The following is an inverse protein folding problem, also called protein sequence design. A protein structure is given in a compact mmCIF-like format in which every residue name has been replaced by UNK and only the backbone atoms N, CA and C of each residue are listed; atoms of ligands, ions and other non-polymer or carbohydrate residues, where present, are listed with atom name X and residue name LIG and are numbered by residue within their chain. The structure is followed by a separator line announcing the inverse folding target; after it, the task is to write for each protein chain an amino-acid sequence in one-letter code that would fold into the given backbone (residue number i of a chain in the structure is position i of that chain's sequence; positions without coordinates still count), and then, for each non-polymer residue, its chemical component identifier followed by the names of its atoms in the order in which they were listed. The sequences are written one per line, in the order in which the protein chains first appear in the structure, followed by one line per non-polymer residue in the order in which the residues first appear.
data_IF_085795505721
#
_entry.id   IF_085795505721
#
_cell.length_a   1.000
_cell.length_b   1.000
_cell.length_c   1.000
_cell.angle_alpha   90.00
_cell.angle_beta   90.00
_cell.angle_gamma   90.00
#
_symmetry.space_group_name_H-M   'P 1'
#
loop_
_entity.id
_entity.type
_entity.pdbx_description
1 polymer ?
#
# COMPACT_ATOMS: atom_id res chain seq x y z
N UNK A 1 20.50 22.52 -57.97
CA UNK A 1 21.67 23.61 -57.75
C UNK A 1 21.63 23.56 -56.44
N UNK A 2 23.44 23.59 -56.46
CA UNK A 2 24.08 23.54 -54.90
C UNK A 2 24.71 25.13 -54.68
N UNK A 3 25.35 25.04 -53.49
CA UNK A 3 26.13 26.15 -53.15
C UNK A 3 26.63 26.04 -51.64
N UNK A 4 27.82 24.95 -51.64
CA UNK A 4 29.50 25.04 -51.65
C UNK A 4 29.47 26.64 -50.56
N UNK A 5 30.03 26.23 -49.45
CA UNK A 5 31.05 27.21 -48.23
C UNK A 5 31.52 27.91 -49.11
N UNK A 6 33.02 28.91 -48.28
CA UNK A 6 33.88 28.49 -47.63
C UNK A 6 34.36 29.58 -46.36
N UNK A 7 35.50 28.81 -46.08
CA UNK A 7 36.87 29.73 -45.53
C UNK A 7 36.71 30.62 -44.47
N UNK A 8 37.03 30.13 -43.20
CA UNK A 8 38.54 29.85 -42.54
C UNK A 8 39.13 31.52 -42.52
N UNK A 9 40.02 31.55 -41.66
CA UNK A 9 40.82 32.52 -41.22
C UNK A 9 41.12 32.38 -39.42
N UNK A 10 41.93 31.43 -38.94
CA UNK A 10 43.75 31.47 -38.43
C UNK A 10 43.33 32.75 -37.21
N UNK A 11 44.12 32.34 -36.33
CA UNK A 11 45.18 32.00 -35.95
C UNK A 11 45.86 33.32 -35.57
N UNK A 12 46.22 33.73 -34.60
CA UNK A 12 47.50 34.06 -33.41
C UNK A 12 47.17 35.06 -32.44
N UNK A 13 48.56 34.65 -31.20
CA UNK A 13 49.35 35.09 -30.32
C UNK A 13 48.18 36.19 -28.89
N UNK A 14 48.93 35.66 -27.85
CA UNK A 14 50.05 35.82 -27.17
C UNK A 14 49.83 37.29 -26.98
N UNK A 15 50.08 37.89 -25.76
CA UNK A 15 50.95 37.28 -24.63
C UNK A 15 50.78 38.09 -23.38
N UNK A 16 51.12 38.20 -22.27
CA UNK A 16 51.54 38.73 -20.81
C UNK A 16 51.04 40.84 -21.33
N UNK A 17 50.76 41.23 -19.57
CA UNK A 17 51.71 41.08 -18.05
C UNK A 17 51.01 41.88 -17.22
N UNK A 18 51.53 42.16 -16.15
CA UNK A 18 51.05 43.10 -14.96
C UNK A 18 49.97 43.79 -15.32
N UNK A 19 49.62 44.44 -14.25
CA UNK A 19 50.09 44.59 -12.80
C UNK A 19 49.42 45.41 -12.18
N UNK A 20 49.22 45.88 -10.29
CA UNK A 20 48.93 46.90 -9.34
C UNK A 20 47.33 46.95 -9.24
N UNK A 21 46.89 46.52 -8.10
CA UNK A 21 46.69 47.37 -6.95
C UNK A 21 45.16 48.24 -7.09
N UNK A 22 43.81 48.13 -5.97
CA UNK A 22 44.24 48.27 -5.05
C UNK A 22 42.87 48.54 -4.17
N UNK A 23 41.90 47.96 -3.12
CA UNK A 23 41.35 48.78 -2.49
C UNK A 23 39.96 49.75 -2.65
N UNK A 24 39.09 49.24 -2.76
CA UNK A 24 37.38 49.95 -2.79
C UNK A 24 36.81 48.71 -3.15
N UNK A 25 35.87 48.09 -2.23
CA UNK A 25 34.97 47.31 -2.69
C UNK A 25 34.20 46.51 -1.30
N UNK A 26 34.45 47.45 0.03
CA UNK A 26 33.22 46.95 1.26
C UNK A 26 31.97 47.73 0.75
N UNK A 27 30.68 46.76 0.98
CA UNK A 27 29.76 47.11 0.82
C UNK A 27 28.95 46.95 -0.56
N UNK A 28 27.74 46.17 -0.69
CA UNK A 28 27.12 45.55 -1.71
C UNK A 28 27.54 44.51 -2.78
N UNK A 29 27.45 43.10 -1.72
CA UNK A 29 27.64 41.79 -3.02
C UNK A 29 27.41 40.89 -1.49
N UNK A 30 26.04 41.05 -0.65
CA UNK A 30 25.99 40.01 0.36
C UNK A 30 24.46 39.60 0.01
N UNK A 31 23.61 39.38 -1.07
CA UNK A 31 22.20 38.93 -0.84
C UNK A 31 21.79 38.39 -1.84
N UNK A 32 22.61 37.43 -2.82
CA UNK A 32 21.84 36.31 -3.44
C UNK A 32 22.82 35.22 -3.31
N UNK A 33 22.93 34.34 -2.43
CA UNK A 33 23.53 33.17 -2.16
C UNK A 33 22.83 32.60 -1.00
N UNK A 34 21.29 32.55 -0.80
CA UNK A 34 20.67 31.72 0.29
C UNK A 34 19.34 30.50 0.23
N UNK A 35 18.80 30.98 -0.99
CA UNK A 35 17.93 30.36 -1.61
C UNK A 35 18.06 28.71 -1.60
N UNK A 36 19.02 27.73 -2.27
CA UNK A 36 18.92 26.87 -1.94
C UNK A 36 19.21 25.31 -1.32
N UNK A 37 20.49 26.35 0.03
CA UNK A 37 20.86 25.45 1.12
C UNK A 37 20.03 25.86 2.11
N UNK A 38 18.62 26.37 2.03
CA UNK A 38 17.91 26.48 3.15
C UNK A 38 16.57 25.56 3.20
N UNK A 39 16.10 25.07 1.51
CA UNK A 39 15.22 23.75 1.38
C UNK A 39 16.06 22.52 1.32
N UNK A 40 17.42 22.54 0.93
CA UNK A 40 18.08 21.42 1.81
C UNK A 40 17.97 20.80 3.08
N UNK A 41 18.89 21.97 3.69
CA UNK A 41 18.99 21.65 4.98
C UNK A 41 17.53 21.59 5.74
N UNK A 42 16.94 22.02 5.18
CA UNK A 42 15.21 21.77 5.69
C UNK A 42 14.60 20.21 5.36
N UNK A 43 14.84 19.68 4.19
CA UNK A 43 14.81 18.51 3.58
C UNK A 43 15.71 17.42 4.42
N UNK A 44 16.52 17.66 4.94
CA UNK A 44 17.75 16.92 5.14
C UNK A 44 17.30 16.87 6.90
N UNK A 45 16.59 17.58 7.54
CA UNK A 45 15.96 17.62 8.84
C UNK A 45 14.65 16.70 8.81
N UNK A 46 13.79 16.72 7.67
CA UNK A 46 12.41 16.16 7.76
C UNK A 46 12.70 14.58 7.17
N UNK A 47 13.92 14.31 6.78
CA UNK A 47 14.86 12.73 6.69
C UNK A 47 15.47 12.38 7.55
N UNK A 48 15.45 13.39 8.95
CA UNK A 48 16.13 12.70 10.01
C UNK A 48 15.24 11.95 11.14
N UNK A 49 14.34 12.22 11.07
CA UNK A 49 13.20 11.40 12.07
C UNK A 49 13.29 10.64 11.18
N UNK A 50 13.84 9.17 11.14
CA UNK A 50 13.48 7.93 11.35
C UNK A 50 12.40 7.84 12.47
N UNK A 51 11.11 7.80 12.24
CA UNK A 51 9.85 7.68 13.12
C UNK A 51 10.30 6.51 14.05
N UNK A 52 10.05 6.35 15.34
CA UNK A 52 10.28 5.94 16.30
C UNK A 52 9.02 4.99 16.52
N UNK A 53 8.98 3.48 16.76
CA UNK A 53 8.35 2.68 16.94
C UNK A 53 6.39 3.15 17.61
N UNK A 54 7.08 4.37 18.66
CA UNK A 54 5.84 5.14 19.39
C UNK A 54 5.05 6.14 18.71
N UNK A 55 5.86 6.61 17.54
CA UNK A 55 5.66 7.41 16.59
C UNK A 55 4.31 7.04 15.51
N UNK A 56 4.03 5.33 15.44
CA UNK A 56 3.50 4.87 14.73
C UNK A 56 2.04 4.98 14.89
N UNK A 57 1.58 4.52 16.33
CA UNK A 57 0.65 4.90 17.21
C UNK A 57 -0.28 6.09 17.29
N UNK A 58 0.76 6.83 17.10
CA UNK A 58 0.61 8.56 17.60
C UNK A 58 -0.26 8.84 16.31
N UNK A 59 0.30 8.51 15.02
CA UNK A 59 -0.64 9.64 13.73
C UNK A 59 -2.12 8.85 13.99
N UNK A 60 -2.27 7.61 13.90
CA UNK A 60 -4.05 7.44 13.86
C UNK A 60 -4.78 7.82 15.43
N UNK A 61 -4.24 7.86 16.45
CA UNK A 61 -5.05 8.77 17.68
C UNK A 61 -4.79 10.32 17.31
N UNK A 62 -3.84 10.64 16.64
CA UNK A 62 -4.27 12.13 16.09
C UNK A 62 -4.78 12.54 15.14
N UNK A 63 -5.44 11.52 14.04
CA UNK A 63 -6.42 11.38 13.20
C UNK A 63 -7.64 11.85 13.48
N UNK A 64 -7.72 10.44 14.54
CA UNK A 64 -9.20 10.44 15.40
C UNK A 64 -9.73 11.99 16.20
N UNK A 65 -8.65 12.57 16.69
CA UNK A 65 -9.04 13.33 17.36
C UNK A 65 -8.68 14.88 16.76
N UNK A 66 -8.70 14.95 15.20
CA UNK A 66 -8.74 15.82 14.27
C UNK A 66 -9.73 16.45 14.30
N UNK A 67 -9.41 17.61 13.49
CA UNK A 67 -11.10 18.50 13.05
C UNK A 67 -11.74 17.87 11.93
N UNK A 68 -11.37 17.20 10.65
CA UNK A 68 -12.02 16.30 10.25
C UNK A 68 -12.95 15.14 10.79
N UNK A 69 -11.47 14.34 12.09
CA UNK A 69 -12.56 13.57 12.37
C UNK A 69 -14.08 13.96 13.83
N UNK A 70 -13.85 15.16 14.03
CA UNK A 70 -14.67 15.94 15.04
C UNK A 70 -16.29 15.40 14.40
N UNK A 71 -16.54 15.41 12.97
CA UNK A 71 -17.68 15.10 11.60
C UNK A 71 -17.84 13.86 12.02
N UNK A 72 -19.54 13.59 13.05
CA UNK A 72 -20.06 12.34 12.89
C UNK A 72 -20.48 11.93 11.59
N UNK A 73 -20.60 12.42 10.26
CA UNK A 73 -20.96 12.19 9.22
C UNK A 73 -19.65 11.26 8.57
N UNK A 74 -18.00 12.28 9.04
CA UNK A 74 -16.79 11.72 8.63
C UNK A 74 -16.82 10.20 9.40
N UNK A 75 -16.94 10.40 10.78
CA UNK A 75 -16.64 9.11 11.52
C UNK A 75 -17.93 8.05 11.02
N UNK A 76 -18.74 8.18 11.06
CA UNK A 76 -20.09 7.11 10.39
C UNK A 76 -19.67 6.75 8.97
N UNK A 77 -18.83 7.38 8.05
CA UNK A 77 -18.45 6.79 6.93
C UNK A 77 -17.31 5.88 6.43
N UNK A 78 -16.28 6.43 7.67
CA UNK A 78 -15.35 5.21 7.96
C UNK A 78 -15.58 4.08 8.48
N UNK A 79 -16.65 4.50 9.42
CA UNK A 79 -16.80 2.97 9.99
C UNK A 79 -17.78 2.28 9.26
N UNK A 80 -18.69 2.77 8.32
CA UNK A 80 -19.38 1.82 7.59
C UNK A 80 -18.69 1.04 6.49
N UNK A 81 -17.38 2.20 6.29
CA UNK A 81 -16.20 1.57 4.97
C UNK A 81 -15.90 0.44 5.49
N UNK A 82 -15.35 0.71 6.63
CA UNK A 82 -14.23 -0.50 7.48
C UNK A 82 -14.90 -1.83 7.89
N UNK A 83 -16.06 -1.61 8.55
CA UNK A 83 -17.48 -2.63 8.54
C UNK A 83 -17.68 -3.44 7.76
N UNK A 84 -17.59 -2.79 6.08
CA UNK A 84 -18.18 -3.54 5.36
C UNK A 84 -17.23 -4.55 4.41
N UNK A 85 -15.72 -3.92 4.32
CA UNK A 85 -14.89 -3.79 4.00
C UNK A 85 -14.31 -5.59 4.66
N UNK A 86 -14.59 -5.30 6.01
CA UNK A 86 -14.14 -6.45 7.01
C UNK A 86 -15.15 -7.59 6.75
N UNK A 87 -16.66 -7.60 6.57
CA UNK A 87 -17.54 -8.15 6.77
C UNK A 87 -17.18 -9.42 5.17
N UNK A 88 -17.20 -8.42 4.19
CA UNK A 88 -16.76 -9.07 2.94
C UNK A 88 -15.25 -10.04 3.04
N UNK A 89 -14.06 -9.38 3.71
CA UNK A 89 -12.93 -10.06 3.36
C UNK A 89 -13.18 -11.68 4.22
N UNK A 90 -13.97 -11.67 5.80
CA UNK A 90 -14.50 -12.84 6.43
C UNK A 90 -14.74 -13.70 5.30
N UNK A 91 -16.10 -13.16 4.56
CA UNK A 91 -16.80 -14.01 3.49
C UNK A 91 -16.04 -14.38 2.42
N UNK A 92 -14.73 -13.47 2.40
CA UNK A 92 -13.75 -14.44 1.16
C UNK A 92 -13.67 -15.61 1.29
N UNK A 93 -13.17 -16.27 2.13
CA UNK A 93 -13.02 -17.84 2.35
C UNK A 93 -13.66 -18.90 1.95
N UNK A 94 -15.08 -18.27 1.60
CA UNK A 94 -16.62 -18.84 1.33
C UNK A 94 -16.57 -18.74 -0.33
N UNK A 95 -15.84 -17.91 -1.00
CA UNK A 95 -16.11 -17.17 -2.23
C UNK A 95 -16.62 -18.47 -3.27
N UNK A 96 -15.44 -19.78 -3.03
CA UNK A 96 -16.19 -20.52 -4.27
C UNK A 96 -17.05 -21.45 -3.95
N UNK A 97 -17.43 -21.34 -2.71
CA UNK A 97 -19.10 -21.96 -2.48
C UNK A 97 -20.07 -21.17 -2.81
N UNK A 98 -20.44 -19.89 -3.43
CA UNK A 98 -21.33 -19.26 -3.62
C UNK A 98 -21.41 -19.46 -4.94
N UNK A 99 -23.04 -19.58 -5.14
CA UNK A 99 -23.38 -19.21 -6.62
C UNK A 99 -23.01 -18.60 -7.38
N UNK A 100 -23.53 -18.62 -8.76
CA UNK A 100 -22.84 -17.79 -10.03
C UNK A 100 -23.77 -16.17 -9.61
N UNK A 101 -24.67 -16.22 -8.46
CA UNK A 101 -24.96 -14.64 -8.52
C UNK A 101 -24.66 -13.98 -7.15
N UNK A 102 -23.92 -15.19 -5.86
CA UNK A 102 -23.70 -14.76 -4.57
C UNK A 102 -21.90 -14.02 -4.92
N UNK A 103 -21.49 -15.11 -5.94
CA UNK A 103 -19.97 -14.62 -6.40
C UNK A 103 -20.42 -13.52 -7.32
N UNK A 104 -21.14 -12.92 -8.11
CA UNK A 104 -21.17 -11.50 -8.78
C UNK A 104 -21.54 -10.52 -7.61
N UNK A 105 -22.51 -10.33 -6.80
CA UNK A 105 -22.32 -9.55 -5.59
C UNK A 105 -21.47 -9.29 -4.87
N UNK A 106 -20.83 -10.31 -4.25
CA UNK A 106 -19.65 -10.26 -4.10
C UNK A 106 -18.71 -9.37 -4.28
N UNK A 107 -18.45 -9.59 -5.88
CA UNK A 107 -17.03 -8.78 -6.46
C UNK A 107 -17.94 -7.53 -6.47
N UNK A 108 -19.15 -7.43 -6.68
CA UNK A 108 -19.66 -5.64 -6.90
C UNK A 108 -19.70 -5.14 -5.05
N UNK A 109 -19.76 -5.88 -4.58
CA UNK A 109 -19.72 -5.26 -2.93
C UNK A 109 -18.09 -5.07 -2.72
N UNK A 110 -17.35 -5.43 -2.92
CA UNK A 110 -15.87 -5.54 -2.92
C UNK A 110 -15.35 -4.16 -3.52
N UNK A 111 -15.83 -4.65 -4.98
CA UNK A 111 -15.42 -3.18 -5.36
C UNK A 111 -16.11 -1.71 -5.22
N UNK A 112 -17.14 -2.00 -4.72
CA UNK A 112 -17.77 -0.78 -4.45
C UNK A 112 -17.30 -0.35 -3.06
N UNK A 113 -17.38 -1.41 -1.97
CA UNK A 113 -16.38 -0.85 -0.75
C UNK A 113 -14.91 -0.38 -0.94
N UNK A 114 -14.17 -0.44 -1.88
CA UNK A 114 -13.03 -0.43 -1.99
C UNK A 114 -12.69 0.40 -2.80
N UNK A 115 -13.42 1.22 -3.74
CA UNK A 115 -13.87 2.39 -4.88
C UNK A 115 -14.12 3.27 -3.25
N UNK A 116 -15.10 3.53 -2.59
CA UNK A 116 -15.50 4.03 -1.39
C UNK A 116 -13.81 4.62 -0.54
N UNK A 117 -13.36 3.47 -0.12
CA UNK A 117 -12.15 3.17 0.85
C UNK A 117 -10.97 4.24 0.03
N UNK A 118 -10.96 4.43 -1.23
CA UNK A 118 -10.14 5.23 -2.15
C UNK A 118 -10.38 6.65 -2.11
N UNK A 119 -11.09 6.85 -2.27
CA UNK A 119 -12.41 8.08 -2.15
C UNK A 119 -12.31 9.07 -0.92
N UNK A 120 -12.28 7.93 0.33
CA UNK A 120 -11.94 8.32 1.61
C UNK A 120 -10.59 8.95 1.53
N UNK A 121 -9.94 7.88 1.69
CA UNK A 121 -8.55 8.13 1.26
C UNK A 121 -7.65 9.85 0.93
N UNK A 122 -8.57 9.56 -0.52
CA UNK A 122 -8.31 11.09 -1.38
C UNK A 122 -9.17 12.33 -0.93
N UNK A 123 -10.04 12.53 0.27
CA UNK A 123 -10.52 13.10 0.58
C UNK A 123 -9.78 13.47 1.77
N UNK A 124 -9.52 12.69 2.63
CA UNK A 124 -8.27 13.08 3.61
C UNK A 124 -6.91 13.49 3.29
N UNK A 125 -6.57 13.45 1.85
CA UNK A 125 -5.18 13.46 1.41
C UNK A 125 -5.74 15.01 0.55
N UNK A 126 -6.90 15.70 0.35
CA UNK A 126 -7.17 17.00 -0.11
C UNK A 126 -7.17 18.16 0.71
N UNK A 127 -7.77 17.03 2.55
CA UNK A 127 -7.94 18.06 3.30
C UNK A 127 -7.20 19.09 3.85
N UNK A 128 -7.26 20.31 4.81
CA UNK A 128 -6.07 21.04 5.14
C UNK A 128 -6.26 20.43 6.63
N UNK A 129 -6.39 19.72 6.98
CA UNK A 129 -6.02 19.06 8.54
C UNK A 129 -4.72 18.21 8.25
N UNK A 130 -4.08 19.26 9.75
CA UNK A 130 -2.54 18.36 9.44
C UNK A 130 -2.27 17.50 10.19
N UNK A 131 -3.61 16.53 10.96
CA UNK A 131 -3.43 15.38 11.44
C UNK A 131 -3.51 14.02 10.04
N UNK A 132 -4.75 14.46 9.46
CA UNK A 132 -4.74 13.50 7.96
C UNK A 132 -3.56 13.90 7.14
N UNK A 133 -3.01 14.88 7.18
CA UNK A 133 -1.43 14.78 6.15
C UNK A 133 -0.50 13.86 6.88
N UNK A 134 -0.23 14.35 7.84
CA UNK A 134 0.27 13.25 8.88
C UNK A 134 0.19 11.72 8.86
N UNK A 135 -1.10 11.31 8.99
CA UNK A 135 -1.42 9.94 8.68
C UNK A 135 -1.04 9.43 7.82
N UNK A 136 -1.28 10.65 6.79
CA UNK A 136 -1.51 9.57 4.89
C UNK A 136 0.10 9.42 4.68
N UNK A 137 1.32 10.69 5.21
CA UNK A 137 2.79 10.46 5.13
C UNK A 137 3.19 8.95 5.88
N UNK A 138 2.26 8.92 6.97
CA UNK A 138 3.01 8.06 8.25
C UNK A 138 2.81 6.80 7.30
N UNK A 139 1.64 6.54 6.93
CA UNK A 139 1.04 5.25 6.09
C UNK A 139 1.52 5.11 5.12
N UNK A 140 1.69 5.51 4.18
CA UNK A 140 2.55 5.85 2.69
C UNK A 140 3.82 5.60 3.07
N UNK A 141 4.81 5.73 4.23
CA UNK A 141 5.88 5.47 4.72
C UNK A 141 6.33 3.99 5.12
N UNK A 142 5.42 3.53 5.64
CA UNK A 142 5.18 2.20 6.35
C UNK A 142 4.79 1.41 5.27
N UNK A 143 3.89 1.52 4.42
CA UNK A 143 3.75 0.82 3.27
C UNK A 143 4.76 0.61 1.90
N UNK A 144 5.84 2.13 1.93
CA UNK A 144 6.93 1.78 1.46
C UNK A 144 8.16 1.09 1.80
N UNK A 145 8.40 0.97 3.53
CA UNK A 145 9.20 0.05 3.85
C UNK A 145 8.68 -1.45 3.53
N UNK A 146 7.36 -1.42 3.38
CA UNK A 146 6.92 -2.90 3.00
C UNK A 146 6.78 -3.09 1.60
N UNK A 147 7.91 -2.01 0.50
CA UNK A 147 7.65 -1.89 -0.95
C UNK A 147 6.70 -1.75 -1.79
N UNK A 148 5.77 -1.34 -1.01
CA UNK A 148 4.55 -0.98 -1.44
C UNK A 148 3.91 0.43 -1.33
N UNK A 149 2.97 0.61 -1.73
CA UNK A 149 2.31 2.32 -1.93
C UNK A 149 0.53 1.79 -1.91
N UNK A 150 0.46 2.84 -1.34
CA UNK A 150 -1.81 2.91 -1.36
C UNK A 150 -2.17 2.70 -2.49
N UNK A 151 -1.51 3.24 -3.60
CA UNK A 151 -1.88 3.39 -4.89
C UNK A 151 -1.59 1.99 -5.24
N UNK A 152 -0.21 1.43 -5.35
CA UNK A 152 -0.22 0.02 -5.69
C UNK A 152 -1.20 -0.83 -5.25
N UNK A 153 -1.30 -0.87 -3.64
CA UNK A 153 -2.28 -1.53 -3.24
C UNK A 153 -4.08 -1.56 -3.85
N UNK A 154 -4.25 -0.08 -4.53
CA UNK A 154 -5.42 -0.47 -4.71
C UNK A 154 -5.47 -0.87 -6.18
N UNK A 155 -4.55 -0.57 -7.30
CA UNK A 155 -4.18 -1.26 -8.45
C UNK A 155 -4.30 -2.95 -8.42
N UNK A 156 -3.58 -3.45 -7.50
CA UNK A 156 -3.68 -5.05 -7.05
C UNK A 156 -5.05 -5.51 -6.98
N UNK A 157 -5.47 -4.78 -6.12
CA UNK A 157 -6.74 -5.47 -5.39
C UNK A 157 -7.88 -5.33 -7.05
N UNK A 158 -7.92 -3.87 -7.80
CA UNK A 158 -8.60 -3.69 -8.77
C UNK A 158 -8.18 -5.12 -9.88
N UNK A 159 -6.63 -5.44 -10.33
CA UNK A 159 -6.28 -6.40 -10.98
C UNK A 159 -7.06 -7.42 -10.37
N UNK A 160 -7.02 -7.73 -9.09
CA UNK A 160 -7.43 -9.24 -8.57
C UNK A 160 -8.79 -9.28 -9.07
N UNK A 161 -9.78 -8.37 -8.58
CA UNK A 161 -11.79 -8.33 -8.81
C UNK A 161 -11.74 -8.32 -10.69
N UNK A 162 -10.82 -7.98 -11.18
CA UNK A 162 -11.02 -8.51 -12.99
C UNK A 162 -10.68 -9.51 -13.33
N UNK A 163 -9.50 -10.31 -12.55
CA UNK A 163 -9.09 -11.90 -12.80
C UNK A 163 -10.30 -12.66 -12.34
N UNK A 164 -10.98 -12.32 -10.68
CA UNK A 164 -12.20 -12.92 -10.33
C UNK A 164 -13.66 -12.95 -11.18
N UNK A 165 -13.51 -11.59 -12.14
CA UNK A 165 -14.54 -11.72 -12.87
C UNK A 165 -15.03 -12.59 -14.32
N UNK A 166 -13.02 -12.54 -14.42
CA UNK A 166 -13.38 -13.52 -15.99
C UNK A 166 -13.35 -14.24 -15.33
N UNK A 167 -13.25 -15.42 -13.62
CA UNK A 167 -13.22 -16.95 -13.52
C UNK A 167 -15.45 -16.95 -13.86
N UNK A 168 -15.76 -15.59 -13.09
CA UNK A 168 -17.11 -15.72 -12.96
C UNK A 168 -17.94 -16.05 -14.21
N UNK A 169 -17.29 -15.43 -15.23
CA UNK A 169 -18.01 -15.45 -16.29
C UNK A 169 -17.86 -16.65 -16.96
N UNK A 170 -16.39 -17.13 -17.01
CA UNK A 170 -16.38 -18.87 -17.25
C UNK A 170 -16.47 -19.71 -16.59
N UNK A 171 -17.23 -19.24 -15.20
CA UNK A 171 -18.29 -20.40 -14.70
C UNK A 171 -19.86 -20.62 -15.57
N UNK A 172 -20.13 -19.01 -15.56
CA UNK A 172 -21.48 -19.09 -16.49
C UNK A 172 -21.48 -19.91 -17.99
N UNK A 173 -20.25 -19.51 -18.84
CA UNK A 173 -20.20 -19.99 -20.11
C UNK A 173 -20.16 -21.73 -19.83
N UNK A 174 -20.13 -22.46 -18.53
CA UNK A 174 -20.30 -23.77 -18.41
C UNK A 174 -21.20 -24.09 -17.86
N UNK A 175 -21.88 -23.78 -16.99
CA UNK A 175 -22.71 -24.01 -15.60
C UNK A 175 -23.77 -24.65 -16.73
N UNK A 176 -24.36 -24.48 -17.96
CA UNK A 176 -25.24 -25.40 -18.30
C UNK A 176 -24.59 -26.77 -18.74
N UNK A 177 -23.50 -27.19 -18.54
CA UNK A 177 -23.18 -28.58 -19.10
C UNK A 177 -22.69 -29.33 -17.35
N UNK A 178 -23.03 -29.90 -16.57
CA UNK A 178 -22.83 -30.29 -15.61
C UNK A 178 -21.18 -31.01 -15.23
N UNK A 179 -20.33 -31.83 -16.36
CA UNK A 179 -19.23 -31.93 -16.59
C UNK A 179 -18.44 -31.55 -16.02
N UNK A 180 -18.53 -29.79 -17.55
CA UNK A 180 -17.48 -28.79 -17.75
C UNK A 180 -17.74 -27.81 -16.44
N UNK A 181 -18.53 -27.80 -15.61
CA UNK A 181 -18.88 -26.87 -14.98
C UNK A 181 -18.11 -27.78 -13.04
N UNK A 182 -18.69 -29.00 -13.00
CA UNK A 182 -17.42 -29.94 -12.22
C UNK A 182 -15.98 -29.44 -12.34
N UNK A 183 -15.51 -30.08 -13.43
CA UNK A 183 -14.23 -30.01 -13.84
C UNK A 183 -14.19 -28.49 -13.20
N UNK A 184 -14.81 -27.41 -13.60
CA UNK A 184 -14.05 -25.85 -13.51
C UNK A 184 -14.25 -25.68 -12.23
N UNK A 185 -15.32 -25.82 -11.01
CA UNK A 185 -15.05 -25.51 -9.91
C UNK A 185 -13.95 -26.21 -9.39
N UNK A 186 -13.35 -27.76 -9.35
CA UNK A 186 -12.40 -28.17 -9.25
C UNK A 186 -10.68 -26.98 -9.37
N UNK A 187 -11.12 -26.79 -10.88
CA UNK A 187 -9.98 -26.27 -10.90
C UNK A 187 -10.00 -24.26 -10.20
N UNK A 188 -11.11 -23.81 -10.14
CA UNK A 188 -11.49 -22.83 -9.71
C UNK A 188 -10.51 -22.88 -8.36
N UNK A 189 -11.35 -23.29 -7.23
CA UNK A 189 -11.11 -23.83 -5.58
C UNK A 189 -9.51 -23.75 -5.81
N UNK A 190 -8.74 -24.76 -6.85
CA UNK A 190 -7.52 -24.38 -6.63
C UNK A 190 -6.83 -22.90 -7.02
N UNK A 191 -7.43 -22.37 -7.93
CA UNK A 191 -6.80 -20.82 -7.95
C UNK A 191 -7.17 -19.74 -7.05
N UNK A 192 -8.16 -20.21 -6.68
CA UNK A 192 -8.57 -19.67 -5.59
C UNK A 192 -7.65 -19.18 -3.98
N UNK A 193 -8.30 -20.49 -3.80
CA UNK A 193 -6.70 -21.21 -2.78
C UNK A 193 -5.53 -19.94 -2.74
N UNK A 194 -4.53 -20.18 -3.61
CA UNK A 194 -3.36 -20.06 -4.34
C UNK A 194 -3.54 -18.35 -4.27
N UNK A 195 -4.59 -17.06 -4.92
CA UNK A 195 -4.83 -15.92 -4.81
C UNK A 195 -5.05 -15.28 -3.58
N UNK A 196 -4.42 -14.21 -3.70
CA UNK A 196 -4.28 -13.68 -2.45
C UNK A 196 -5.19 -13.40 -1.57
N UNK A 197 -6.38 -13.18 -1.71
CA UNK A 197 -7.87 -13.09 -0.94
C UNK A 197 -7.99 -14.74 -0.31
N UNK A 198 -7.79 -15.45 -1.40
CA UNK A 198 -8.02 -17.40 -0.82
C UNK A 198 -7.26 -17.76 -0.02
N UNK A 199 -5.58 -17.11 0.38
CA UNK A 199 -4.91 -17.68 0.65
C UNK A 199 -4.81 -17.16 2.20
N UNK A 200 -5.66 -16.48 2.44
CA UNK A 200 -5.70 -16.02 3.85
C UNK A 200 -6.87 -15.72 4.28
N UNK A 201 -7.05 -16.98 5.42
CA UNK A 201 -8.70 -17.01 5.70
C UNK A 201 -9.08 -15.96 6.85
N UNK A 202 -9.56 -14.64 6.44
CA UNK A 202 -9.30 -13.58 7.58
C UNK A 202 -10.39 -13.68 8.26
N UNK A 203 -11.34 -14.42 8.39
CA UNK A 203 -12.08 -15.18 9.72
C UNK A 203 -11.88 -15.73 10.75
N UNK A 204 -11.12 -16.75 10.12
CA UNK A 204 -10.07 -17.41 11.00
C UNK A 204 -8.68 -15.99 11.71
N UNK A 205 -8.56 -15.60 11.11
CA UNK A 205 -7.26 -14.29 11.63
C UNK A 205 -8.23 -13.63 12.41
N UNK A 206 -9.02 -13.12 11.94
CA UNK A 206 -10.25 -12.46 13.57
C UNK A 206 -10.91 -12.89 14.52
N UNK A 207 -11.00 -14.13 14.09
CA UNK A 207 -11.41 -15.35 14.85
C UNK A 207 -10.09 -14.96 16.28
N UNK A 208 -8.53 -15.64 15.69
CA UNK A 208 -7.59 -15.89 16.00
C UNK A 208 -6.33 -14.70 16.12
N UNK A 209 -6.51 -13.63 15.79
CA UNK A 209 -5.78 -12.68 16.06
C UNK A 209 -6.68 -11.44 17.22
N UNK A 210 -6.25 -11.53 18.40
CA UNK A 210 -6.91 -10.34 19.80
C UNK A 210 -6.79 -8.96 18.70
N UNK A 211 -7.46 -8.10 18.68
CA UNK A 211 -7.79 -6.95 18.13
C UNK A 211 -6.12 -5.99 18.99
N UNK A 212 -5.82 -6.45 20.32
CA UNK A 212 -4.76 -5.97 20.88
C UNK A 212 -3.21 -6.47 19.96
N UNK A 213 -3.53 -7.66 19.32
CA UNK A 213 -2.38 -8.44 18.56
C UNK A 213 -2.37 -7.38 17.91
N UNK A 214 -3.43 -7.58 16.56
CA UNK A 214 -3.35 -6.90 15.50
C UNK A 214 -2.82 -5.44 15.18
N UNK A 215 -3.52 -4.56 16.40
CA UNK A 215 -2.98 -2.84 16.75
C UNK A 215 -1.40 -3.20 16.62
N UNK A 216 -1.00 -3.96 17.64
CA UNK A 216 0.22 -4.15 17.98
C UNK A 216 1.30 -4.46 16.83
N UNK A 217 0.82 -5.64 16.18
CA UNK A 217 1.85 -5.60 15.47
C UNK A 217 1.63 -4.68 14.09
N UNK A 218 0.76 -4.07 13.77
CA UNK A 218 0.79 -3.14 12.92
C UNK A 218 1.49 -1.68 12.93
N UNK A 219 1.22 -1.27 14.58
CA UNK A 219 2.37 -0.33 15.04
C UNK A 219 3.76 -0.54 14.50
N UNK A 220 4.58 -2.00 14.29
CA UNK A 220 5.46 -2.34 14.02
C UNK A 220 6.30 -1.97 12.89
N UNK A 221 7.52 -1.74 12.57
CA UNK A 221 7.77 -1.01 11.50
C UNK A 221 8.48 -1.91 10.47
N UNK A 222 8.67 -3.19 10.65
CA UNK A 222 8.86 -4.38 9.93
C UNK A 222 7.22 -4.94 9.69
N UNK A 223 6.02 -4.64 9.55
CA UNK A 223 4.50 -5.00 9.86
C UNK A 223 4.58 -5.32 8.25
N UNK A 224 4.48 -4.50 7.91
CA UNK A 224 4.34 -4.67 6.11
C UNK A 224 5.44 -4.87 5.50
N UNK A 225 6.59 -5.43 5.66
CA UNK A 225 7.41 -6.09 5.37
C UNK A 225 7.33 -7.43 5.52
N UNK A 226 6.65 -8.03 6.63
CA UNK A 226 6.39 -8.96 7.13
C UNK A 226 5.41 -9.73 6.15
N UNK A 227 4.20 -8.72 5.97
CA UNK A 227 2.86 -8.61 4.94
C UNK A 227 3.35 -8.96 3.89
N UNK A 228 4.15 -8.31 3.23
CA UNK A 228 4.55 -8.76 1.83
C UNK A 228 5.43 -10.21 1.74
N UNK A 229 6.13 -10.33 2.57
CA UNK A 229 7.11 -11.25 2.62
C UNK A 229 6.58 -12.90 2.50
N UNK A 230 5.26 -12.75 3.12
CA UNK A 230 4.25 -13.58 3.07
C UNK A 230 3.82 -14.28 2.23
N UNK A 231 2.93 -12.84 2.03
CA UNK A 231 2.09 -12.79 0.10
C UNK A 231 2.75 -13.09 -0.93
N UNK A 232 4.04 -12.88 -0.86
CA UNK A 232 4.96 -13.38 -2.04
C UNK A 232 5.69 -14.90 -2.26
N UNK A 233 5.83 -15.34 -0.60
CA UNK A 233 5.93 -16.35 -0.58
C UNK A 233 5.64 -17.19 0.66
N UNK A 234 4.14 -17.44 0.64
CA UNK A 234 3.82 -18.01 1.98
C UNK A 234 3.71 -19.25 2.44
N UNK A 235 5.22 -19.66 2.39
CA UNK A 235 5.80 -21.31 3.25
C UNK A 235 6.08 -20.96 4.36
N UNK A 236 6.36 -22.12 5.01
CA UNK A 236 6.63 -22.67 6.22
C UNK A 236 8.21 -21.91 6.63
N UNK A 237 8.95 -21.84 6.01
CA UNK A 237 10.25 -21.25 5.66
C UNK A 237 10.26 -19.36 6.28
N UNK A 238 9.66 -19.06 5.21
CA UNK A 238 9.27 -17.67 5.58
C UNK A 238 7.95 -17.22 6.68
N UNK A 239 7.74 -18.05 7.03
CA UNK A 239 6.48 -17.73 7.98
C UNK A 239 7.39 -18.01 10.13
N UNK A 240 8.21 -18.56 9.74
CA UNK A 240 9.13 -19.00 10.69
C UNK A 240 9.87 -18.38 11.00
N UNK A 241 10.38 -17.34 10.30
CA UNK A 241 11.16 -16.26 10.08
C UNK A 241 10.85 -14.79 10.96
N UNK A 242 9.79 -14.95 10.86
CA UNK A 242 8.30 -14.06 11.98
C UNK A 242 7.81 -14.09 12.98
N UNK A 243 7.92 -15.68 13.36
CA UNK A 243 7.25 -16.14 14.30
C UNK A 243 7.99 -15.54 15.95
N UNK A 244 8.88 -15.69 15.71
CA UNK A 244 9.99 -15.54 17.05
C UNK A 244 9.90 -13.77 17.36
N UNK A 245 9.15 -13.02 16.38
CA UNK A 245 9.39 -11.72 16.22
C UNK A 245 8.26 -11.04 17.76
N UNK A 246 8.95 -10.20 18.35
CA UNK A 246 8.11 -9.61 19.80
C UNK A 246 6.56 -9.08 19.39
N UNK A 247 6.88 -8.31 18.40
CA UNK A 247 5.56 -7.79 18.15
C UNK A 247 4.73 -8.34 16.92
N UNK A 248 5.29 -9.08 15.62
CA UNK A 248 5.05 -9.51 14.94
C UNK A 248 4.55 -11.29 14.44
N UNK A 249 5.25 -11.55 15.66
CA UNK A 249 5.50 -12.89 15.76
C UNK A 249 3.36 -13.88 16.42
N UNK A 250 2.94 -13.25 17.18
CA UNK A 250 2.34 -13.65 17.83
C UNK A 250 0.61 -13.51 17.02
N UNK A 251 0.81 -12.40 15.87
CA UNK A 251 -0.06 -12.13 14.59
C UNK A 251 -0.08 -13.21 13.26
N UNK A 252 1.81 -13.31 13.15
CA UNK A 252 2.52 -14.32 12.23
C UNK A 252 1.73 -15.86 12.84
N UNK A 253 1.69 -16.18 13.65
CA UNK A 253 0.91 -17.26 14.41
C UNK A 253 -0.19 -17.73 14.06
N UNK A 254 -1.32 -16.65 14.63
CA UNK A 254 -2.56 -16.65 13.88
C UNK A 254 -2.88 -17.08 12.46
N UNK A 255 -1.77 -15.95 11.70
CA UNK A 255 -1.88 -16.58 10.49
C UNK A 255 -1.86 -17.75 9.80
N UNK A 256 -0.59 -18.07 10.39
CA UNK A 256 0.10 -19.75 9.87
C UNK A 256 -1.11 -20.69 10.56
N UNK A 257 -2.05 -20.05 11.46
CA UNK A 257 -3.18 -21.17 11.69
C UNK A 257 -4.20 -21.08 11.08
N UNK A 258 -4.98 -20.30 10.43
CA UNK A 258 -5.69 -19.64 9.65
C UNK A 258 -5.27 -20.34 8.31
N UNK A 259 -3.83 -20.18 7.92
CA UNK A 259 -3.66 -20.43 6.14
C UNK A 259 -3.75 -22.00 6.66
N UNK A 260 -3.36 -23.04 7.60
CA UNK A 260 -3.28 -24.29 7.76
C UNK A 260 -4.86 -24.78 7.72
N UNK A 261 -5.84 -23.97 8.44
CA UNK A 261 -7.14 -24.33 8.27
C UNK A 261 -7.67 -24.09 7.05
N UNK A 262 -7.22 -23.25 6.28
CA UNK A 262 -7.82 -23.05 4.94
C UNK A 262 -7.09 -24.01 4.10
N UNK A 263 -6.10 -24.65 4.15
CA UNK A 263 -5.42 -25.55 3.65
C UNK A 263 -6.36 -26.74 3.54
N UNK A 264 -6.72 -27.42 4.81
CA UNK A 264 -7.53 -28.40 5.41
C UNK A 264 -8.84 -29.09 4.46
N UNK A 265 -9.28 -27.79 4.45
CA UNK A 265 -10.61 -27.36 3.90
C UNK A 265 -10.49 -27.63 2.37
N UNK A 266 -9.94 -27.21 1.42
CA UNK A 266 -9.54 -27.05 0.17
C UNK A 266 -9.24 -28.53 -0.02
N UNK A 267 -9.05 -29.26 0.89
CA UNK A 267 -9.01 -30.95 0.28
C UNK A 267 -10.09 -31.96 0.65
N UNK A 268 -11.25 -31.68 0.84
CA UNK A 268 -12.34 -32.24 1.17
C UNK A 268 -13.19 -31.52 0.22
#
# INVERSE_FOLDING_TARGET
MPGRSPSLTSRHHSSSSTSSSSSSSRQRKLQVQQGPQRLQKQFSRLLRHRPSATDYGEAYENLFRSKVFQSDLVVKEFDSIMTELRQLSMMASRFPEFDVAGKEMFLDKMEEGSERYKLFMKRLELCDDPAAREYLRYTNAQMLEGGFTMQVMFEGLTQSLGQYRTWLEEERRVSSDPAKHQAFLAGFRQAWSSSAMGAIDMSVLAQMADPEVVVKAQKDPEFYKCIREISDNPTSETMSKWLDHPTIGPFVGAMWKSMQAARNRGQQ
#
